data_IF_414857807170
#
_entry.id   IF_414857807170
#
_cell.length_a   1.000
_cell.length_b   1.000
_cell.length_c   1.000
_cell.angle_alpha   90.00
_cell.angle_beta   90.00
_cell.angle_gamma   90.00
#
_symmetry.space_group_name_H-M   'P 1'
#
loop_
_entity.id
_entity.type
_entity.pdbx_description
1 polymer ?
#
# COMPACT_ATOMS: atom_id res chain seq x y z
N UNK A 1 -14.08 -20.47 -21.95
CA UNK A 1 -12.67 -20.43 -21.28
C UNK A 1 -11.11 -19.36 -21.98
N UNK A 2 -10.89 -19.18 -21.04
CA UNK A 2 -9.36 -18.39 -21.22
C UNK A 2 -8.55 -18.93 -20.27
N UNK A 3 -7.59 -19.50 -20.38
CA UNK A 3 -6.78 -20.23 -19.60
C UNK A 3 -6.04 -18.85 -18.77
N UNK A 4 -5.79 -18.83 -17.78
CA UNK A 4 -5.11 -17.58 -16.58
C UNK A 4 -3.28 -18.77 -17.16
N UNK A 5 -2.71 -17.56 -18.09
CA UNK A 5 -1.49 -18.15 -18.38
C UNK A 5 -0.62 -17.44 -17.11
N UNK A 6 -0.27 -18.85 -16.23
CA UNK A 6 0.71 -18.25 -14.92
C UNK A 6 1.60 -17.57 -15.78
N UNK A 7 2.35 -16.70 -15.32
CA UNK A 7 3.35 -15.50 -15.55
C UNK A 7 4.59 -16.45 -15.40
N UNK A 8 5.08 -16.76 -16.13
CA UNK A 8 5.98 -17.96 -16.20
C UNK A 8 7.45 -17.16 -15.88
N UNK A 9 7.63 -17.68 -14.94
CA UNK A 9 9.33 -17.08 -13.51
C UNK A 9 10.05 -16.38 -15.37
N UNK A 10 10.47 -15.01 -15.68
CA UNK A 10 10.81 -14.64 -16.25
C UNK A 10 12.46 -14.72 -15.33
N UNK A 11 13.13 -15.15 -17.00
CA UNK A 11 14.59 -15.51 -16.74
C UNK A 11 15.33 -14.41 -16.05
N UNK A 12 16.03 -14.69 -14.70
CA UNK A 12 16.94 -13.18 -14.32
C UNK A 12 17.93 -12.89 -15.44
N UNK A 13 17.40 -11.59 -15.80
CA UNK A 13 18.38 -10.67 -16.58
C UNK A 13 20.04 -10.91 -16.05
N UNK A 14 21.32 -11.28 -16.85
CA UNK A 14 22.28 -11.22 -16.13
C UNK A 14 23.02 -9.83 -15.76
N UNK A 15 24.01 -10.17 -14.79
CA UNK A 15 24.51 -8.74 -14.20
C UNK A 15 24.65 -7.77 -14.99
N UNK A 16 24.46 -6.71 -15.04
CA UNK A 16 24.87 -5.34 -15.27
C UNK A 16 24.17 -5.23 -17.57
N UNK A 17 23.14 -5.88 -17.22
CA UNK A 17 22.90 -6.07 -19.00
C UNK A 17 21.47 -5.10 -18.78
N UNK A 18 20.77 -4.44 -17.73
CA UNK A 18 19.47 -3.60 -18.36
C UNK A 18 19.92 -2.51 -17.50
N UNK A 19 19.53 -1.04 -18.47
CA UNK A 19 19.08 -0.21 -18.12
C UNK A 19 20.81 0.94 -19.09
N UNK A 20 20.69 1.84 -18.08
CA UNK A 20 22.03 2.80 -18.80
C UNK A 20 23.19 2.44 -17.95
N UNK A 21 24.18 2.96 -18.65
CA UNK A 21 25.34 2.84 -17.52
C UNK A 21 25.56 4.30 -17.16
N UNK A 22 26.32 4.54 -16.32
CA UNK A 22 26.50 5.78 -15.24
C UNK A 22 27.32 7.04 -15.97
N UNK A 23 27.91 6.79 -17.37
CA UNK A 23 27.93 7.71 -18.39
C UNK A 23 26.44 8.10 -18.97
N UNK A 24 26.03 7.50 -19.19
CA UNK A 24 24.59 7.30 -20.73
C UNK A 24 23.60 8.09 -19.67
N UNK A 25 23.79 7.72 -18.28
CA UNK A 25 22.84 8.64 -17.39
C UNK A 25 22.99 10.30 -17.22
N UNK A 26 24.16 10.81 -18.02
CA UNK A 26 24.60 12.15 -18.09
C UNK A 26 24.09 12.75 -19.62
N UNK A 27 23.67 11.77 -20.42
CA UNK A 27 23.02 12.40 -21.60
C UNK A 27 21.93 12.27 -21.67
N UNK A 28 21.70 13.87 -21.40
CA UNK A 28 20.10 14.42 -21.07
C UNK A 28 19.45 14.82 -22.74
N UNK A 29 18.25 14.38 -23.18
CA UNK A 29 17.39 14.69 -24.17
C UNK A 29 17.26 15.68 -24.44
N UNK A 30 17.82 16.68 -25.37
CA UNK A 30 17.70 18.10 -25.71
C UNK A 30 15.68 18.43 -25.23
N UNK A 31 15.66 19.36 -24.66
CA UNK A 31 13.96 19.74 -24.61
C UNK A 31 13.07 18.96 -23.85
N UNK A 32 13.65 17.41 -23.70
CA UNK A 32 12.42 16.88 -22.60
C UNK A 32 11.84 17.32 -21.64
N UNK A 33 13.06 18.08 -20.32
CA UNK A 33 12.19 18.34 -19.30
C UNK A 33 12.33 19.91 -19.64
N UNK A 34 12.30 20.92 -20.74
CA UNK A 34 12.62 22.28 -20.78
C UNK A 34 11.17 22.81 -20.42
N UNK A 35 10.37 22.22 -20.43
CA UNK A 35 9.01 23.11 -19.97
C UNK A 35 9.27 22.83 -18.53
N UNK A 36 9.04 21.47 -17.94
CA UNK A 36 9.04 21.39 -16.56
C UNK A 36 10.18 22.77 -15.97
N UNK A 37 11.19 22.88 -16.42
CA UNK A 37 12.31 23.83 -15.79
C UNK A 37 11.84 25.23 -15.46
N UNK A 38 11.19 25.34 -17.03
CA UNK A 38 10.94 26.76 -17.01
C UNK A 38 9.26 27.19 -15.66
N UNK A 39 8.78 25.73 -15.25
CA UNK A 39 7.76 26.07 -14.82
C UNK A 39 8.79 26.24 -13.14
N UNK A 40 9.21 25.50 -12.92
CA UNK A 40 10.21 24.82 -11.47
C UNK A 40 10.68 26.75 -11.60
N UNK A 41 11.37 27.22 -12.57
CA UNK A 41 12.16 28.64 -12.34
C UNK A 41 11.19 29.78 -11.82
N UNK A 42 9.67 29.55 -12.82
CA UNK A 42 8.91 30.62 -12.89
C UNK A 42 7.90 30.28 -11.55
N UNK A 43 7.91 29.33 -10.68
CA UNK A 43 7.43 28.92 -9.39
C UNK A 43 8.29 29.29 -8.05
N UNK A 44 9.37 29.85 -8.48
CA UNK A 44 10.21 30.47 -7.45
C UNK A 44 11.44 29.17 -7.34
N UNK A 45 11.82 28.26 -8.02
CA UNK A 45 12.83 27.60 -7.46
C UNK A 45 14.12 27.37 -8.66
N UNK A 46 14.89 26.31 -8.29
CA UNK A 46 16.07 25.90 -9.28
C UNK A 46 15.89 24.97 -9.86
N UNK A 47 16.83 24.73 -10.74
CA UNK A 47 17.18 23.48 -11.33
C UNK A 47 18.62 23.51 -11.20
N UNK A 48 18.93 22.65 -10.39
CA UNK A 48 20.05 21.69 -10.00
C UNK A 48 20.79 21.03 -10.83
N UNK A 49 20.30 20.11 -11.47
CA UNK A 49 20.92 19.20 -12.51
C UNK A 49 19.38 18.60 -13.66
N UNK A 50 20.47 17.55 -14.18
CA UNK A 50 19.55 16.88 -15.49
C UNK A 50 19.86 15.70 -15.08
N UNK A 51 19.32 14.56 -14.99
CA UNK A 51 20.28 12.94 -15.75
C UNK A 51 18.47 11.93 -16.24
N UNK A 52 19.14 11.30 -16.43
CA UNK A 52 18.68 10.20 -17.31
C UNK A 52 18.11 9.05 -16.07
N UNK A 53 17.35 8.76 -15.05
CA UNK A 53 17.63 7.64 -14.29
C UNK A 53 17.98 6.14 -15.38
N UNK A 54 18.71 5.59 -14.48
CA UNK A 54 19.62 4.59 -15.02
C UNK A 54 19.12 2.98 -15.56
N UNK A 55 17.57 3.01 -15.08
CA UNK A 55 16.94 1.73 -15.24
C UNK A 55 16.15 1.77 -17.08
N UNK A 56 15.09 2.97 -16.99
CA UNK A 56 14.10 2.92 -18.25
C UNK A 56 15.08 4.41 -18.88
N UNK A 57 15.77 4.92 -18.37
CA UNK A 57 16.48 5.98 -19.10
C UNK A 57 15.23 7.28 -19.28
N UNK A 58 14.61 7.60 -18.27
CA UNK A 58 13.85 9.02 -18.20
C UNK A 58 14.46 9.77 -17.61
N UNK A 59 14.09 10.92 -18.96
CA UNK A 59 14.27 12.57 -17.94
C UNK A 59 13.84 13.05 -16.41
N UNK A 60 15.05 12.81 -15.50
CA UNK A 60 14.54 13.49 -13.90
C UNK A 60 15.60 14.70 -14.04
N UNK A 61 14.90 15.38 -12.94
CA UNK A 61 15.39 17.02 -12.84
C UNK A 61 15.48 17.04 -11.29
N UNK A 62 16.86 17.13 -11.05
CA UNK A 62 17.62 17.79 -9.98
C UNK A 62 16.86 19.19 -9.42
N UNK A 63 15.91 19.38 -8.01
CA UNK A 63 15.39 20.47 -8.11
C UNK A 63 15.49 21.17 -6.55
N UNK A 64 15.48 22.27 -6.30
CA UNK A 64 15.11 22.88 -4.87
C UNK A 64 13.78 23.49 -5.47
N UNK A 65 12.59 23.27 -4.55
CA UNK A 65 11.39 23.69 -4.21
C UNK A 65 11.98 24.78 -3.38
N UNK A 66 10.53 26.26 -3.62
CA UNK A 66 10.08 26.64 -2.27
C UNK A 66 9.24 25.52 -1.43
N UNK A 67 9.08 25.57 -0.03
CA UNK A 67 8.90 24.30 0.37
C UNK A 67 7.44 24.31 0.66
N UNK A 68 6.63 26.04 0.77
CA UNK A 68 5.38 25.55 0.56
C UNK A 68 4.50 25.75 -0.45
N UNK A 69 5.01 25.10 -1.70
CA UNK A 69 4.85 24.98 -2.90
C UNK A 69 5.03 22.86 -3.06
N UNK A 70 5.32 22.64 -1.91
CA UNK A 70 5.36 20.95 -1.93
C UNK A 70 4.56 20.50 -0.85
N UNK A 71 3.41 19.83 -1.42
CA UNK A 71 2.34 18.64 -0.83
C UNK A 71 2.66 17.11 -0.47
N UNK A 72 2.36 16.58 0.51
CA UNK A 72 2.01 15.17 0.16
C UNK A 72 0.87 15.43 -0.83
N UNK A 73 0.83 13.55 -1.21
CA UNK A 73 0.11 13.21 -2.43
C UNK A 73 -1.21 12.87 -1.29
N UNK A 74 -2.46 13.22 -1.79
CA UNK A 74 -3.88 13.06 -1.06
C UNK A 74 -4.23 12.12 -0.48
N UNK A 75 -3.12 10.73 -1.11
CA UNK A 75 -3.74 9.75 -0.77
C UNK A 75 -2.20 8.81 0.23
N UNK A 76 -1.20 9.58 0.29
CA UNK A 76 -0.86 9.24 1.22
C UNK A 76 -1.30 8.43 2.69
N UNK A 77 -0.71 8.05 3.75
CA UNK A 77 -0.73 7.83 5.23
C UNK A 77 -0.07 9.03 5.70
N UNK A 78 -1.09 9.60 6.56
CA UNK A 78 -0.35 10.70 7.69
C UNK A 78 1.04 10.46 8.12
N UNK A 79 2.02 11.31 7.95
CA UNK A 79 3.27 11.01 8.77
C UNK A 79 3.47 10.82 9.95
N UNK A 80 3.95 9.71 10.98
CA UNK A 80 4.55 9.61 12.15
C UNK A 80 4.79 10.88 13.18
N UNK A 81 4.17 11.44 13.78
CA UNK A 81 5.26 12.15 14.69
C UNK A 81 6.85 11.86 15.11
N UNK A 82 6.25 10.83 15.95
CA UNK A 82 7.42 10.26 16.25
C UNK A 82 8.88 10.09 15.19
N UNK A 83 8.74 9.32 13.92
CA UNK A 83 9.33 9.63 12.89
C UNK A 83 9.71 10.89 12.71
N UNK A 84 9.12 11.81 12.48
CA UNK A 84 9.51 13.23 11.86
C UNK A 84 10.14 14.08 13.11
N UNK A 85 9.86 13.66 14.32
CA UNK A 85 10.52 14.33 15.56
C UNK A 85 12.03 13.61 15.89
N UNK A 86 12.32 12.81 15.48
CA UNK A 86 13.49 11.91 14.82
C UNK A 86 14.23 12.23 13.86
N UNK A 87 14.22 12.73 12.55
CA UNK A 87 14.36 13.27 11.52
C UNK A 87 15.20 14.28 11.83
N UNK A 88 13.79 15.70 12.71
CA UNK A 88 14.35 16.75 13.00
C UNK A 88 15.72 16.94 13.75
N UNK A 89 15.12 16.11 14.92
CA UNK A 89 16.82 15.99 15.77
C UNK A 89 18.02 15.37 15.20
N UNK A 90 18.11 15.11 14.04
CA UNK A 90 18.88 14.34 13.14
C UNK A 90 19.42 15.30 12.22
N UNK A 91 18.47 16.35 11.92
CA UNK A 91 19.16 17.73 10.66
C UNK A 91 19.02 18.18 11.96
N UNK A 92 18.92 19.01 13.06
CA UNK A 92 19.21 20.08 13.59
C UNK A 92 21.12 19.24 14.26
N UNK A 93 21.14 17.99 14.74
CA UNK A 93 22.67 17.59 15.13
C UNK A 93 23.83 17.77 14.15
N UNK A 94 23.10 17.49 12.60
CA UNK A 94 24.32 16.71 11.86
C UNK A 94 24.37 17.71 10.50
N UNK A 95 23.12 18.90 10.76
CA UNK A 95 23.38 20.42 9.98
C UNK A 95 22.98 20.02 8.55
N UNK A 96 22.43 19.12 8.49
CA UNK A 96 22.37 18.30 6.72
C UNK A 96 20.86 17.66 6.44
N UNK A 97 20.70 17.90 5.56
CA UNK A 97 19.86 17.27 4.59
C UNK A 97 20.01 16.83 2.50
N UNK A 98 20.32 15.69 3.26
CA UNK A 98 21.43 14.46 2.17
C UNK A 98 20.22 13.76 1.02
N UNK A 99 19.44 13.44 1.17
CA UNK A 99 18.50 12.82 1.02
C UNK A 99 17.04 13.22 0.52
N UNK A 100 17.28 13.72 -1.22
CA UNK A 100 16.41 14.43 -2.17
C UNK A 100 14.48 13.50 -1.83
N UNK A 101 13.14 14.28 -1.48
CA UNK A 101 12.19 13.86 -1.88
C UNK A 101 12.29 13.28 -3.38
N UNK A 102 11.40 12.59 -3.38
CA UNK A 102 10.67 12.43 -5.27
C UNK A 102 9.25 13.73 -5.49
N UNK A 103 9.43 14.33 -5.93
CA UNK A 103 8.43 15.56 -6.29
C UNK A 103 7.63 15.29 -7.95
N UNK A 104 6.29 15.43 -7.84
CA UNK A 104 5.87 15.97 -9.81
C UNK A 104 5.24 16.93 -9.36
N UNK A 105 5.11 17.58 -10.21
CA UNK A 105 4.09 18.76 -11.22
C UNK A 105 2.72 18.22 -10.92
N UNK A 106 1.93 18.67 -10.35
CA UNK A 106 0.33 18.74 -10.15
C UNK A 106 -0.54 19.81 -10.30
N UNK A 107 -0.80 20.44 -11.12
CA UNK A 107 -1.48 21.67 -11.72
C UNK A 107 -0.24 22.95 -11.23
N UNK A 108 -0.70 23.90 -10.18
CA UNK A 108 0.50 24.72 -9.64
C UNK A 108 1.10 24.89 -8.61
N UNK A 109 1.31 23.13 -8.52
CA UNK A 109 1.50 22.68 -7.32
C UNK A 109 2.68 21.47 -7.26
N UNK A 110 3.39 21.33 -5.93
CA UNK A 110 4.32 19.67 -6.17
C UNK A 110 3.81 19.20 -5.28
N UNK A 111 3.63 17.70 -5.69
CA UNK A 111 3.23 16.83 -4.89
C UNK A 111 4.46 15.58 -4.56
N UNK A 112 4.82 15.59 -3.36
CA UNK A 112 5.83 14.60 -2.93
C UNK A 112 5.14 13.16 -2.94
N UNK A 113 5.41 12.41 -4.03
CA UNK A 113 5.16 10.76 -4.07
C UNK A 113 5.71 9.98 -2.37
N UNK A 114 6.90 10.46 -2.52
CA UNK A 114 8.31 9.82 -1.36
C UNK A 114 8.91 10.80 -0.62
N UNK A 115 8.80 10.77 0.86
CA UNK A 115 9.64 12.03 1.66
C UNK A 115 8.67 12.75 2.14
N UNK A 116 7.76 12.53 2.42
CA UNK A 116 6.45 13.43 3.13
C UNK A 116 7.49 13.37 4.69
N UNK A 117 7.64 12.40 5.18
CA UNK A 117 8.22 12.99 6.57
C UNK A 117 9.24 14.01 6.59
N UNK A 118 10.53 13.50 5.87
CA UNK A 118 11.33 14.77 5.55
C UNK A 118 10.93 15.84 5.20
N UNK A 119 9.79 16.27 4.58
CA UNK A 119 9.24 17.26 4.41
C UNK A 119 8.67 18.11 5.64
N UNK A 120 7.97 17.24 6.41
CA UNK A 120 7.18 18.03 7.44
C UNK A 120 8.12 17.67 8.35
N UNK A 121 9.36 17.28 8.43
CA UNK A 121 10.33 17.74 9.38
C UNK A 121 11.15 18.65 9.05
N UNK A 122 11.76 18.94 7.69
CA UNK A 122 12.64 20.13 6.74
C UNK A 122 11.21 21.51 7.23
N UNK A 123 10.03 21.20 7.26
CA UNK A 123 9.10 22.21 7.59
C UNK A 123 8.69 22.77 8.85
N UNK A 124 9.17 22.31 9.84
CA UNK A 124 8.63 21.92 11.03
C UNK A 124 10.03 22.81 11.99
N UNK A 125 11.06 22.46 10.57
CA UNK A 125 12.54 23.08 11.21
C UNK A 125 12.98 24.74 10.49
N UNK A 126 11.54 25.23 9.95
CA UNK A 126 11.45 26.33 9.55
C UNK A 126 12.68 26.38 8.13
N UNK A 127 12.57 25.66 7.40
CA UNK A 127 13.32 25.54 5.96
C UNK A 127 12.47 26.42 4.87
N UNK A 128 13.48 26.99 3.94
CA UNK A 128 12.58 27.42 3.19
C UNK A 128 12.82 26.72 1.53
N UNK A 129 13.41 25.87 1.36
CA UNK A 129 12.98 25.24 0.70
C UNK A 129 13.52 23.67 0.56
N UNK A 130 13.44 22.53 -0.05
CA UNK A 130 13.49 21.67 -0.15
C UNK A 130 14.38 20.84 -1.55
N UNK A 131 15.26 20.26 -1.24
CA UNK A 131 15.64 19.43 -2.88
C UNK A 131 15.25 17.78 -2.98
N UNK A 132 14.48 18.00 -4.42
CA UNK A 132 13.17 17.03 -4.83
C UNK A 132 14.05 16.42 -6.22
N UNK A 133 14.12 15.23 -6.75
CA UNK A 133 14.14 14.06 -7.69
C UNK A 133 12.63 14.73 -8.79
N UNK A 134 12.06 15.57 -8.97
CA UNK A 134 11.28 16.16 -9.86
C UNK A 134 11.34 15.25 -11.03
N UNK A 135 10.06 14.14 -11.22
CA UNK A 135 9.59 13.42 -12.43
C UNK A 135 8.53 13.85 -13.04
N UNK A 136 9.05 13.89 -14.62
CA UNK A 136 8.20 14.34 -15.54
C UNK A 136 6.56 13.66 -15.91
N UNK A 137 6.62 12.44 -15.03
CA UNK A 137 5.34 11.71 -15.50
C UNK A 137 4.73 11.76 -14.17
N UNK A 138 3.07 12.28 -14.55
CA UNK A 138 2.45 12.52 -13.30
C UNK A 138 2.25 11.57 -12.65
N UNK A 139 2.05 10.06 -13.79
CA UNK A 139 1.24 8.95 -13.47
C UNK A 139 2.20 8.00 -12.52
N UNK A 140 3.25 8.73 -12.34
CA UNK A 140 4.65 8.04 -10.99
C UNK A 140 3.72 8.26 -9.71
N UNK A 141 2.76 9.07 -9.32
CA UNK A 141 2.21 9.32 -8.25
C UNK A 141 1.55 8.37 -7.79
N UNK A 142 0.42 7.31 -8.71
CA UNK A 142 -0.18 6.41 -9.01
C UNK A 142 0.37 5.45 -8.46
N UNK A 143 1.46 4.95 -8.91
CA UNK A 143 2.97 4.12 -8.82
C UNK A 143 3.72 3.92 -7.64
N UNK A 144 3.06 4.62 -6.78
CA UNK A 144 4.60 4.95 -5.35
C UNK A 144 4.05 3.89 -4.77
N UNK A 145 3.42 3.29 -4.05
CA UNK A 145 3.26 2.29 -3.55
C UNK A 145 3.90 0.92 -3.92
N UNK A 146 3.81 0.48 -5.43
CA UNK A 146 5.16 -0.35 -6.06
C UNK A 146 6.67 0.65 -5.87
N UNK A 147 6.94 1.42 -5.84
CA UNK A 147 8.26 2.28 -5.78
C UNK A 147 8.56 2.05 -4.28
N UNK A 148 7.88 1.99 -3.10
CA UNK A 148 8.15 2.25 -1.48
C UNK A 148 8.52 0.91 -0.74
N UNK A 149 9.95 0.79 -1.35
CA UNK A 149 10.00 -0.92 -1.06
C UNK A 149 11.09 -1.44 0.38
N UNK A 150 11.34 0.13 0.82
CA UNK A 150 12.33 0.18 1.70
C UNK A 150 11.76 0.03 3.39
N UNK A 151 10.50 0.48 3.22
CA UNK A 151 9.69 -0.23 4.33
C UNK A 151 8.70 -1.09 3.86
N UNK A 152 8.29 -2.05 3.96
CA UNK A 152 7.06 -2.81 3.78
C UNK A 152 5.71 -2.29 4.94
N UNK A 153 5.01 -1.75 4.31
CA UNK A 153 3.73 -1.00 4.90
C UNK A 153 2.86 -1.99 5.62
N UNK A 154 2.78 -2.19 6.65
CA UNK A 154 2.04 -3.30 7.32
C UNK A 154 0.70 -3.08 6.91
N UNK A 155 0.10 -4.52 7.00
CA UNK A 155 -1.24 -5.08 5.96
C UNK A 155 -2.29 -3.76 5.92
N UNK A 156 -2.30 -2.85 7.44
CA UNK A 156 -3.75 -2.01 7.25
C UNK A 156 -2.98 -0.85 6.87
N UNK A 157 -1.66 -0.29 6.64
CA UNK A 157 -1.03 1.07 5.69
C UNK A 157 -1.79 0.71 4.30
N UNK A 158 -1.14 -0.58 3.48
CA UNK A 158 -1.63 -0.61 2.59
C UNK A 158 -3.13 -0.68 2.39
N UNK A 159 -4.06 -1.48 3.12
CA UNK A 159 -5.02 -1.47 3.01
C UNK A 159 -5.77 -0.29 2.46
N UNK A 160 -5.43 0.54 3.74
CA UNK A 160 -5.73 2.50 4.06
C UNK A 160 -5.21 3.12 2.52
N UNK A 161 -4.23 2.96 2.23
CA UNK A 161 -3.73 3.37 1.25
C UNK A 161 -4.89 3.03 -0.41
N UNK A 162 -4.61 2.15 -0.34
CA UNK A 162 -5.16 1.57 -1.67
C UNK A 162 -6.82 1.96 -1.56
N UNK A 163 -7.48 1.78 -0.79
CA UNK A 163 -8.96 2.39 -0.91
C UNK A 163 -8.84 4.30 -0.91
N UNK A 164 -7.97 4.67 -0.29
CA UNK A 164 -7.86 6.34 -0.57
C UNK A 164 -7.57 6.26 -2.15
N UNK A 165 -6.62 5.93 -2.74
CA UNK A 165 -6.36 5.95 -4.03
C UNK A 165 -7.76 5.26 -4.73
N UNK A 166 -8.52 3.94 -5.00
CA UNK A 166 -9.45 3.89 -5.43
C UNK A 166 -10.46 4.83 -5.61
N UNK A 167 -10.75 5.63 -4.15
CA UNK A 167 -11.85 6.79 -4.33
C UNK A 167 -11.79 7.52 -5.38
N UNK A 168 -10.01 8.55 -5.35
CA UNK A 168 -9.60 9.46 -6.35
C UNK A 168 -9.49 8.73 -7.58
N UNK A 169 -9.33 7.42 -7.79
CA UNK A 169 -9.46 7.20 -9.31
C UNK A 169 -10.75 6.88 -9.76
N UNK A 170 -11.69 6.79 -8.48
CA UNK A 170 -13.17 6.35 -9.24
C UNK A 170 -14.15 8.21 -9.36
N UNK A 171 -13.31 9.30 -9.08
CA UNK A 171 -13.92 10.87 -9.59
C UNK A 171 -13.48 10.75 -10.74
N UNK A 172 -11.71 10.52 -11.19
CA UNK A 172 -11.45 10.53 -12.74
C UNK A 172 -11.23 10.15 -13.46
N UNK A 173 -11.66 8.44 -13.22
CA UNK A 173 -12.10 7.30 -14.55
C UNK A 173 -13.01 6.70 -14.39
N UNK A 174 -13.02 6.59 -15.70
CA UNK A 174 -14.52 5.27 -15.43
C UNK A 174 -14.10 3.68 -15.94
N UNK A 175 -12.70 3.40 -15.65
CA UNK A 175 -11.89 2.49 -16.31
C UNK A 175 -12.36 1.10 -14.82
N UNK A 176 -12.31 0.21 -15.54
CA UNK A 176 -12.50 -1.34 -14.51
C UNK A 176 -11.56 -1.53 -13.16
N UNK A 177 -11.87 -1.75 -12.37
CA UNK A 177 -10.70 -1.93 -11.46
C UNK A 177 -9.86 -3.05 -11.82
N UNK A 178 -10.33 -4.32 -12.75
CA UNK A 178 -8.89 -4.98 -12.60
C UNK A 178 -7.95 -4.00 -14.00
N UNK A 179 -8.23 -2.62 -13.83
CA UNK A 179 -6.76 -2.41 -15.17
C UNK A 179 -5.96 -1.69 -14.11
N UNK A 180 -6.25 -1.35 -12.62
CA UNK A 180 -5.63 -0.70 -11.79
C UNK A 180 -4.59 -1.88 -10.87
N UNK A 181 -5.00 -2.95 -10.99
CA UNK A 181 -4.29 -4.19 -10.43
C UNK A 181 -2.94 -4.21 -10.42
N UNK A 182 -2.12 -3.34 -10.99
CA UNK A 182 -0.82 -2.85 -10.96
C UNK A 182 -0.82 -2.34 -9.59
N UNK A 183 -1.29 -0.90 -9.34
CA UNK A 183 -1.38 -0.11 -8.71
C UNK A 183 -1.93 -0.60 -6.98
N UNK A 184 -3.00 -1.54 -7.19
CA UNK A 184 -3.27 -2.04 -5.82
C UNK A 184 -2.45 -3.16 -5.11
N UNK A 185 -2.35 -3.54 -5.80
CA UNK A 185 -1.48 -5.01 -5.91
C UNK A 185 -2.13 -6.36 -5.11
N UNK A 186 -2.63 -6.15 -4.64
CA UNK A 186 -4.22 -7.21 -4.18
C UNK A 186 -5.41 -6.72 -3.86
N UNK A 187 -6.28 -7.36 -4.51
CA UNK A 187 -7.95 -6.83 -4.41
C UNK A 187 -8.53 -7.13 -2.89
N UNK A 188 -7.32 -7.91 -1.81
CA UNK A 188 -8.09 -7.89 -0.61
C UNK A 188 -7.61 -6.55 0.39
N UNK A 189 -6.37 -5.87 -0.54
CA UNK A 189 -6.24 -4.59 0.54
C UNK A 189 -7.52 -3.61 0.16
N UNK A 190 -8.34 -3.83 -1.12
CA UNK A 190 -9.71 -2.70 -1.34
C UNK A 190 -10.99 -2.73 -0.43
N UNK A 191 -10.60 -3.76 -0.04
CA UNK A 191 -11.84 -4.65 0.77
C UNK A 191 -11.67 -4.58 2.10
N UNK A 192 -10.21 -4.56 2.39
CA UNK A 192 -9.32 -4.06 3.89
C UNK A 192 -9.74 -2.99 4.45
N UNK A 193 -9.28 -1.73 3.52
CA UNK A 193 -9.54 -0.46 3.56
C UNK A 193 -10.06 0.19 4.64
N UNK A 194 -11.97 0.06 3.66
CA UNK A 194 -12.93 0.51 4.08
C UNK A 194 -13.43 -0.66 5.71
N UNK A 195 -12.83 -1.33 5.99
CA UNK A 195 -13.33 -2.16 6.92
C UNK A 195 -12.09 -1.70 8.07
N UNK A 196 -10.99 -1.23 8.04
CA UNK A 196 -9.90 -0.22 9.18
C UNK A 196 -10.14 0.76 8.98
N UNK A 197 -11.27 1.82 7.96
CA UNK A 197 -11.74 2.79 8.39
C UNK A 197 -12.73 2.53 9.53
N UNK A 198 -13.57 1.84 9.04
CA UNK A 198 -14.48 1.80 10.07
C UNK A 198 -13.99 1.26 11.62
N UNK A 199 -13.05 0.49 11.41
CA UNK A 199 -12.59 0.01 12.97
C UNK A 199 -10.97 -0.03 12.55
N UNK A 200 -10.53 1.23 13.03
CA UNK A 200 -9.18 0.95 13.17
C UNK A 200 -8.32 0.40 13.69
N UNK A 201 -8.42 -0.61 14.85
CA UNK A 201 -7.97 -1.76 15.46
C UNK A 201 -8.79 -3.08 14.92
N UNK A 202 -9.21 -3.40 14.15
CA UNK A 202 -9.27 -4.38 13.34
C UNK A 202 -8.00 -5.65 13.41
N UNK A 203 -7.84 -6.82 13.44
CA UNK A 203 -7.36 -7.71 13.33
C UNK A 203 -7.06 -8.20 11.97
N UNK A 204 -7.20 -7.45 10.72
CA UNK A 204 -6.96 -7.70 9.81
C UNK A 204 -6.42 -8.93 8.64
N UNK A 205 -5.08 -8.84 9.45
CA UNK A 205 -4.38 -9.97 9.00
C UNK A 205 -4.46 -11.35 9.55
N UNK A 206 -5.46 -11.19 10.48
CA UNK A 206 -6.19 -12.96 10.71
C UNK A 206 -7.10 -13.52 9.43
N UNK A 207 -7.60 -12.83 8.64
CA UNK A 207 -8.94 -12.27 7.16
C UNK A 207 -7.80 -12.47 6.20
N UNK A 208 -6.95 -11.58 6.31
CA UNK A 208 -6.02 -11.77 4.44
C UNK A 208 -5.59 -13.23 4.23
N UNK A 209 -5.35 -14.04 5.06
CA UNK A 209 -5.05 -14.99 3.58
C UNK A 209 -6.85 -15.98 3.27
N UNK A 210 -7.92 -15.51 4.06
CA UNK A 210 -9.02 -16.15 3.56
C UNK A 210 -9.42 -15.12 2.20
N UNK A 211 -9.34 -13.61 2.17
CA UNK A 211 -9.66 -12.90 0.92
C UNK A 211 -8.62 -13.26 0.05
N UNK A 212 -7.68 -13.08 0.04
CA UNK A 212 -6.45 -13.49 -0.89
C UNK A 212 -7.06 -14.84 -1.75
N UNK A 213 -7.84 -15.91 -1.10
CA UNK A 213 -8.32 -16.74 -1.78
C UNK A 213 -9.71 -16.74 -2.49
N UNK A 214 -10.29 -15.47 -2.03
CA UNK A 214 -12.02 -15.69 -2.07
C UNK A 214 -12.22 -14.21 -3.17
N UNK A 215 -11.11 -12.73 -3.07
CA UNK A 215 -11.21 -11.54 -3.11
C UNK A 215 -10.08 -11.22 -4.48
N UNK A 216 -11.13 -10.98 -5.75
CA UNK A 216 -10.32 -10.80 -6.88
C UNK A 216 -10.52 -9.42 -7.62
N UNK A 217 -10.17 -8.93 -8.17
CA UNK A 217 -10.25 -8.03 -8.80
C UNK A 217 -11.41 -7.63 -9.90
N UNK A 218 -12.33 -6.47 -10.08
CA UNK A 218 -13.63 -6.79 -10.63
C UNK A 218 -13.92 -6.09 -11.89
N UNK A 219 -14.24 -6.62 -12.69
CA UNK A 219 -14.21 -6.04 -13.87
C UNK A 219 -15.85 -5.30 -14.40
N UNK A 220 -15.66 -4.26 -12.99
CA UNK A 220 -16.55 -3.09 -12.77
C UNK A 220 -16.15 -1.55 -12.52
N UNK A 221 -16.58 -0.65 -13.84
CA UNK A 221 -16.35 0.84 -13.02
C UNK A 221 -15.89 0.99 -11.84
N UNK A 222 -14.70 1.76 -11.71
CA UNK A 222 -14.32 1.87 -10.46
C UNK A 222 -15.44 2.10 -9.07
N UNK A 223 -15.94 3.54 -9.49
CA UNK A 223 -17.17 4.30 -9.09
C UNK A 223 -18.69 2.47 -8.40
N UNK A 224 -18.55 1.55 -9.35
CA UNK A 224 -19.25 0.86 -8.66
C UNK A 224 -18.64 0.03 -7.78
N UNK A 225 -17.33 -0.66 -8.47
CA UNK A 225 -16.19 -1.39 -7.78
C UNK A 225 -16.29 -1.32 -6.48
N UNK A 226 -16.00 0.36 -5.85
CA UNK A 226 -16.09 1.06 -4.49
C UNK A 226 -17.18 0.40 -3.74
N UNK A 227 -18.61 0.68 -4.23
CA UNK A 227 -19.99 0.08 -3.98
C UNK A 227 -19.64 -1.46 -3.32
N UNK A 228 -19.06 -2.43 -3.77
CA UNK A 228 -19.00 -3.51 -3.87
C UNK A 228 -18.01 -3.55 -2.86
N UNK A 229 -16.61 -2.93 -2.67
CA UNK A 229 -15.70 -2.95 -1.60
C UNK A 229 -16.27 -2.47 -0.43
N UNK A 230 -16.70 -1.70 -0.26
CA UNK A 230 -17.80 -1.52 0.72
C UNK A 230 -18.70 -2.40 1.41
N UNK A 231 -19.29 -3.06 0.89
CA UNK A 231 -20.24 -3.94 0.91
C UNK A 231 -19.42 -5.23 1.41
N UNK A 232 -18.71 -5.88 0.45
CA UNK A 232 -17.60 -6.30 1.04
C UNK A 232 -16.79 -6.62 2.21
N UNK A 233 -16.54 -5.51 2.86
CA UNK A 233 -16.06 -5.07 4.37
C UNK A 233 -17.53 -4.93 5.37
N UNK A 234 -18.30 -4.86 5.39
CA UNK A 234 -18.91 -4.76 6.21
C UNK A 234 -19.46 -6.30 6.68
N UNK A 235 -19.05 -7.25 5.90
CA UNK A 235 -19.59 -8.58 5.72
C UNK A 235 -17.91 -9.18 6.02
N UNK A 236 -17.06 -8.88 6.23
CA UNK A 236 -16.11 -8.55 7.00
C UNK A 236 -16.11 -8.42 8.49
N UNK A 237 -16.58 -7.48 8.30
CA UNK A 237 -16.81 -6.88 10.07
C UNK A 237 -17.73 -7.89 10.82
N UNK A 238 -18.73 -8.05 10.04
CA UNK A 238 -19.90 -9.18 10.74
C UNK A 238 -18.97 -10.29 11.10
N UNK A 239 -17.98 -10.86 10.19
CA UNK A 239 -17.46 -11.97 10.47
C UNK A 239 -16.07 -12.08 12.02
N UNK A 240 -15.79 -10.62 12.15
CA UNK A 240 -14.87 -10.10 13.01
C UNK A 240 -15.48 -9.72 14.30
N UNK A 241 -16.98 -9.74 14.47
CA UNK A 241 -18.11 -9.77 15.56
C UNK A 241 -18.23 -11.15 16.08
N UNK A 242 -18.63 -11.96 15.22
CA UNK A 242 -19.06 -13.35 15.32
C UNK A 242 -17.55 -13.85 16.19
N UNK A 243 -16.24 -13.93 15.51
CA UNK A 243 -15.02 -14.02 16.12
C UNK A 243 -14.57 -13.15 17.17
N UNK A 244 -15.04 -12.34 17.57
CA UNK A 244 -14.84 -11.59 18.83
C UNK A 244 -15.44 -12.32 20.05
N UNK A 245 -16.84 -12.18 19.49
CA UNK A 245 -17.58 -13.44 20.98
C UNK A 245 -16.94 -14.72 21.05
N UNK A 246 -16.57 -15.47 19.96
CA UNK A 246 -16.08 -16.39 20.49
C UNK A 246 -14.70 -15.81 21.35
N UNK A 247 -14.08 -15.40 20.79
CA UNK A 247 -12.79 -15.04 21.36
C UNK A 247 -13.22 -14.60 22.97
N UNK A 248 -13.95 -13.84 23.49
CA UNK A 248 -14.32 -13.79 24.63
C UNK A 248 -14.82 -14.69 25.51
N UNK A 249 -15.45 -15.46 24.74
CA UNK A 249 -16.20 -16.68 25.30
C UNK A 249 -14.73 -17.70 25.77
N UNK A 250 -13.83 -17.58 24.82
CA UNK A 250 -12.61 -18.41 25.34
C UNK A 250 -11.42 -17.85 26.21
N UNK A 251 -11.83 -16.65 26.08
CA UNK A 251 -10.83 -15.93 27.22
C UNK A 251 -11.46 -16.21 28.99
N UNK A 252 -13.23 -16.25 29.21
CA UNK A 252 -13.22 -16.00 29.80
C UNK A 252 -13.27 -17.60 30.37
N UNK A 253 -12.47 -18.92 29.80
CA UNK A 253 -12.20 -19.96 29.63
C UNK A 253 -10.68 -20.22 29.75
N UNK A 254 -10.33 -18.89 30.46
CA UNK A 254 -8.51 -19.00 30.84
C UNK A 254 -7.50 -19.15 29.47
N UNK A 255 -8.25 -19.06 28.57
CA UNK A 255 -7.33 -19.07 27.26
C UNK A 255 -7.21 -17.28 26.52
N UNK A 256 -5.50 -17.41 27.03
CA UNK A 256 -5.14 -16.55 26.75
C UNK A 256 -4.08 -16.48 25.89
N UNK A 257 -3.72 -16.13 24.58
CA UNK A 257 -2.91 -16.23 23.41
C UNK A 257 -2.83 -15.08 22.81
N UNK A 258 -2.19 -14.06 22.39
CA UNK A 258 -2.45 -13.47 20.92
C UNK A 258 -2.22 -14.12 19.61
N UNK A 259 -2.77 -15.33 19.81
CA UNK A 259 -3.44 -16.04 18.37
C UNK A 259 -4.13 -16.11 18.47
N UNK A 260 -5.33 -16.38 19.44
CA UNK A 260 -6.69 -16.77 19.63
C UNK A 260 -7.25 -16.47 18.52
N UNK A 261 -7.20 -15.35 18.32
CA UNK A 261 -8.29 -14.52 17.03
C UNK A 261 -7.76 -15.03 15.59
N UNK A 262 -6.44 -15.21 15.04
CA UNK A 262 -6.39 -16.11 14.28
C UNK A 262 -6.72 -17.40 13.88
N UNK A 263 -6.02 -18.46 15.04
CA UNK A 263 -6.81 -19.68 15.72
C UNK A 263 -8.43 -19.91 15.68
N UNK A 264 -9.20 -19.01 15.62
CA UNK A 264 -10.30 -18.76 15.29
C UNK A 264 -10.60 -18.75 14.39
N UNK A 265 -10.43 -17.73 13.50
CA UNK A 265 -10.79 -17.72 12.13
C UNK A 265 -10.23 -18.79 11.14
N UNK A 266 -9.44 -19.54 11.67
CA UNK A 266 -8.70 -20.76 10.93
C UNK A 266 -9.71 -21.56 10.86
N UNK A 267 -10.42 -21.83 12.57
CA UNK A 267 -11.22 -23.48 12.78
C UNK A 267 -12.39 -22.99 11.68
N UNK A 268 -13.14 -21.55 11.35
CA UNK A 268 -14.25 -21.30 11.13
C UNK A 268 -13.78 -21.31 9.55
N UNK A 269 -12.69 -20.86 8.95
CA UNK A 269 -12.81 -21.23 7.70
C UNK A 269 -12.81 -22.20 6.41
N UNK A 270 -14.04 -22.28 5.98
CA UNK A 270 -15.33 -23.75 5.29
C UNK A 270 -13.82 -23.82 4.31
N UNK A 271 -12.96 -23.26 3.42
CA UNK A 271 -11.74 -23.70 2.52
C UNK A 271 -10.73 -23.94 2.88
N UNK A 272 -10.15 -23.69 4.61
CA UNK A 272 -9.03 -24.31 4.82
C UNK A 272 -8.21 -25.48 3.94
N UNK A 273 -9.14 -26.42 3.71
CA UNK A 273 -8.20 -27.73 3.40
C UNK A 273 -8.97 -27.70 1.81
N UNK A 274 -9.30 -26.94 1.10
CA UNK A 274 -10.13 -26.74 -0.12
C UNK A 274 -8.80 -26.53 -0.91
N UNK A 275 -8.84 -27.77 -1.99
CA UNK A 275 -7.99 -27.25 -3.34
C UNK A 275 -8.71 -26.59 -4.53
N UNK A 276 -9.57 -26.62 -4.41
CA UNK A 276 -10.33 -25.79 -5.49
C UNK A 276 -9.26 -24.15 -5.18
N UNK A 277 -9.38 -23.31 -6.61
CA UNK A 277 -8.78 -22.06 -6.44
C UNK A 277 -9.35 -21.37 -7.00
N UNK A 278 -11.27 -21.87 -7.22
CA UNK A 278 -11.96 -20.79 -7.41
C UNK A 278 -12.76 -21.40 -6.31
N UNK A 279 -13.62 -19.82 -5.59
CA UNK A 279 -14.70 -19.81 -4.89
C UNK A 279 -15.35 -18.45 -5.06
N UNK A 280 -16.61 -18.50 -4.88
CA UNK A 280 -17.47 -16.94 -4.76
C UNK A 280 -17.53 -16.71 -2.92
N UNK A 281 -17.03 -15.08 -3.23
CA UNK A 281 -17.13 -14.47 -2.01
C UNK A 281 -17.97 -14.79 -1.55
N UNK A 282 -19.70 -14.59 -1.73
CA UNK A 282 -20.64 -14.63 -0.52
C UNK A 282 -20.59 -16.01 0.02
N UNK A 283 -20.62 -16.83 -0.67
CA UNK A 283 -20.71 -18.32 -0.56
C UNK A 283 -19.75 -18.89 0.95
N UNK A 284 -18.71 -18.43 0.62
CA UNK A 284 -17.32 -18.44 1.36
C UNK A 284 -17.91 -17.80 2.65
N UNK A 285 -18.07 -16.38 2.37
CA UNK A 285 -18.65 -15.67 4.11
C UNK A 285 -19.44 -16.06 4.57
N UNK A 286 -20.50 -16.57 4.19
CA UNK A 286 -22.02 -16.79 4.63
C UNK A 286 -21.62 -18.02 5.39
N UNK A 287 -20.76 -19.19 4.82
CA UNK A 287 -20.24 -20.62 5.11
C UNK A 287 -19.53 -20.39 6.69
N UNK A 288 -18.34 -19.35 6.49
CA UNK A 288 -17.66 -18.65 7.40
C UNK A 288 -18.76 -18.27 8.34
N UNK A 289 -19.53 -17.41 8.63
CA UNK A 289 -20.45 -17.24 9.60
C UNK A 289 -21.16 -18.29 9.98
N UNK A 290 -21.94 -18.91 9.43
CA UNK A 290 -22.42 -20.50 9.54
C UNK A 290 -21.56 -20.90 10.71
N UNK A 291 -20.59 -21.09 10.66
CA UNK A 291 -19.09 -22.07 11.49
C UNK A 291 -19.19 -21.25 12.78
N UNK A 292 -19.11 -19.77 12.55
CA UNK A 292 -19.10 -18.92 13.60
C UNK A 292 -20.02 -19.34 14.63
N UNK A 293 -21.24 -19.60 14.17
CA UNK A 293 -22.69 -19.59 15.03
C UNK A 293 -22.56 -20.97 15.39
N UNK A 294 -21.86 -22.11 15.34
CA UNK A 294 -21.97 -23.60 15.76
C UNK A 294 -20.38 -23.55 16.33
N UNK A 295 -19.86 -22.64 16.87
CA UNK A 295 -18.32 -23.01 17.08
C UNK A 295 -18.55 -23.31 18.50
N UNK A 296 -18.53 -24.32 18.91
CA UNK A 296 -18.07 -25.00 19.99
C UNK A 296 -16.74 -24.49 21.20
N UNK A 297 -17.20 -23.75 21.88
CA UNK A 297 -15.66 -23.58 23.08
C UNK A 297 -15.02 -24.53 23.86
N UNK A 298 -16.24 -25.44 24.00
CA UNK A 298 -15.96 -26.70 24.84
C UNK A 298 -14.77 -27.71 24.27
N UNK A 299 -14.95 -27.95 23.10
CA UNK A 299 -13.74 -28.63 22.40
C UNK A 299 -11.81 -28.03 22.05
N UNK A 300 -11.56 -26.56 22.75
CA UNK A 300 -10.81 -26.38 22.54
C UNK A 300 -9.68 -26.08 23.57
N UNK A 301 -8.98 -26.72 23.15
CA UNK A 301 -7.63 -26.59 24.54
C UNK A 301 -6.80 -25.59 24.04
N UNK A 302 -5.25 -26.10 25.10
CA UNK A 302 -5.15 -24.52 25.57
C UNK A 302 -3.63 -25.07 24.36
N UNK A 303 -3.49 -26.27 24.23
CA UNK A 303 -2.38 -26.97 23.13
C UNK A 303 -2.94 -26.21 21.68
N UNK A 304 -4.22 -26.86 21.62
CA UNK A 304 -4.46 -26.39 20.62
C UNK A 304 -4.47 -24.86 19.59
N UNK A 305 -4.26 -23.86 20.40
CA UNK A 305 -3.90 -22.68 20.22
C UNK A 305 -2.70 -22.25 20.48
N UNK A 306 -1.76 -23.20 21.21
CA UNK A 306 -0.02 -22.80 21.38
C UNK A 306 0.22 -23.24 19.84
N UNK A 307 -0.18 -24.85 19.06
CA UNK A 307 0.16 -25.02 17.77
C UNK A 307 0.08 -24.32 16.68
N UNK A 308 -1.19 -22.97 16.55
CA UNK A 308 -1.24 -22.28 16.22
C UNK A 308 -0.21 -21.08 15.94
N UNK A 309 0.54 -20.87 16.48
CA UNK A 309 1.53 -19.80 16.94
C UNK A 309 3.33 -20.52 15.82
N UNK A 310 3.17 -21.71 15.45
CA UNK A 310 4.14 -22.19 15.22
C UNK A 310 4.06 -23.00 14.03
N UNK A 311 4.34 -21.66 12.72
CA UNK A 311 4.69 -22.04 11.57
C UNK A 311 4.43 -20.45 11.23
N UNK A 312 5.87 -19.73 11.31
CA UNK A 312 5.90 -19.02 10.08
C UNK A 312 6.56 -19.90 8.79
N UNK A 313 5.79 -19.78 7.44
CA UNK A 313 6.15 -20.10 6.03
C UNK A 313 7.11 -19.19 6.15
N UNK A 314 8.29 -19.76 6.14
CA UNK A 314 9.40 -19.49 5.23
C UNK A 314 8.97 -18.52 4.34
N UNK A 315 8.83 -17.51 3.50
CA UNK A 315 8.83 -17.17 2.71
C UNK A 315 9.78 -16.52 1.81
N UNK A 316 10.61 -17.44 1.30
CA UNK A 316 11.69 -17.13 0.49
C UNK A 316 10.80 -16.25 -1.12
#
# INVERSE_FOLDING_TARGET
>A
MAKTRGAGRRKKPAANTVGLTATETAIVSAGATDRLARQVEGDGGAILARYREPFGGTDVLIVALPIDRVEPTPYQRDPSDAHVKRLMAVFEKLGRFLDPIIAIRYNDAYWTPNGNHRLQALRKLGGRSIVALLVPDAEVAFKILALNTEKAHNLREKSLETIRMARALAEESDRPEREFEFEFEQAAFLTLGPAYEERGRLSGGAYHPLLRRIDGFLDQPMSRALRERERRAKKILQVDDAVADIVERLKARGLTSPYLKPFVVARINPIRFSKSTAFDFDDVIERTLRQAGKFNVDRVRQQDVARAGGAAADDE
#
